data_IF_372178797866
#
_entry.id   IF_372178797866
#
_cell.length_a   1.000
_cell.length_b   1.000
_cell.length_c   1.000
_cell.angle_alpha   90.00
_cell.angle_beta   90.00
_cell.angle_gamma   90.00
#
_symmetry.space_group_name_H-M   'P 1'
#
loop_
_entity.id
_entity.type
_entity.pdbx_description
1 polymer ?
#
# COMPACT_ATOMS: atom_id res chain seq x y z
N UNK A 1 36.34 32.94 8.71
CA UNK A 1 35.50 31.87 8.33
C UNK A 1 34.44 30.97 9.39
N UNK A 2 33.65 32.13 10.07
CA UNK A 2 32.49 31.33 11.18
C UNK A 2 31.64 30.32 10.47
N UNK A 3 31.74 28.77 9.97
CA UNK A 3 31.34 28.22 9.99
C UNK A 3 29.72 27.73 10.75
N UNK A 4 28.86 28.25 9.68
CA UNK A 4 27.27 28.28 10.26
C UNK A 4 27.15 26.76 10.42
N UNK A 5 26.92 26.12 11.72
CA UNK A 5 26.48 25.01 11.84
C UNK A 5 24.88 24.74 11.14
N UNK A 6 24.50 23.96 10.22
CA UNK A 6 23.77 23.89 9.90
C UNK A 6 22.73 22.94 10.77
N UNK A 7 21.96 23.50 11.25
CA UNK A 7 20.69 22.61 12.64
C UNK A 7 20.13 21.38 12.16
N UNK A 8 20.48 20.80 12.93
CA UNK A 8 19.63 19.18 13.09
C UNK A 8 18.68 19.02 13.27
N UNK A 9 17.95 18.04 12.45
CA UNK A 9 16.35 18.00 12.38
C UNK A 9 15.43 18.23 13.76
N UNK A 10 16.14 17.70 14.67
CA UNK A 10 15.13 18.04 15.83
C UNK A 10 15.51 19.12 16.77
N UNK A 11 16.75 19.86 16.22
CA UNK A 11 16.55 21.27 16.54
C UNK A 11 15.44 22.22 16.04
N UNK A 12 15.58 21.72 15.03
CA UNK A 12 14.55 22.99 13.91
C UNK A 12 12.80 22.79 14.16
N UNK A 13 12.39 21.20 14.48
CA UNK A 13 11.42 20.60 14.95
C UNK A 13 11.07 21.54 16.27
N UNK A 14 12.18 21.13 17.18
CA UNK A 14 11.46 22.02 18.75
C UNK A 14 11.40 23.43 18.57
N UNK A 15 11.79 24.13 17.28
CA UNK A 15 11.31 25.68 17.19
C UNK A 15 10.61 25.70 16.58
N UNK A 16 9.84 25.11 16.21
CA UNK A 16 8.48 25.18 14.93
C UNK A 16 8.80 25.65 13.85
N UNK A 17 9.77 25.71 13.47
CA UNK A 17 10.61 25.94 12.24
C UNK A 17 9.49 24.96 11.05
N UNK A 18 8.99 23.55 11.78
CA UNK A 18 8.29 23.07 10.61
C UNK A 18 6.62 23.18 10.29
N UNK A 19 6.32 23.85 9.60
CA UNK A 19 5.06 23.72 9.91
C UNK A 19 4.20 22.70 8.59
N UNK A 20 3.27 22.04 9.00
CA UNK A 20 3.13 21.06 8.01
C UNK A 20 3.39 21.22 6.26
N UNK A 21 2.86 22.51 6.48
CA UNK A 21 2.79 23.24 4.92
C UNK A 21 4.01 23.20 4.09
N UNK A 22 4.95 23.52 4.89
CA UNK A 22 6.74 23.34 4.91
C UNK A 22 6.88 21.80 3.91
N UNK A 23 6.00 20.80 4.46
CA UNK A 23 6.36 19.48 4.17
C UNK A 23 6.02 19.11 2.63
N UNK A 24 4.95 20.51 2.39
CA UNK A 24 4.44 19.95 1.15
C UNK A 24 5.26 20.70 -0.38
N UNK A 25 6.48 21.19 0.35
CA UNK A 25 7.69 21.91 -0.23
C UNK A 25 9.11 21.10 -0.22
N UNK A 26 8.82 19.80 0.67
CA UNK A 26 10.28 19.15 0.62
C UNK A 26 10.67 18.93 -0.90
N UNK A 27 12.04 18.80 -0.88
CA UNK A 27 13.21 18.45 -2.27
C UNK A 27 12.78 17.00 -2.22
N UNK A 28 12.66 16.28 -1.25
CA UNK A 28 12.78 14.59 -1.33
C UNK A 28 11.32 14.23 -1.33
N UNK A 29 11.11 13.68 -2.40
CA UNK A 29 9.96 12.45 -3.05
C UNK A 29 10.73 11.01 -1.93
N UNK A 30 9.50 10.67 -1.56
CA UNK A 30 9.54 9.03 -1.27
C UNK A 30 9.08 8.28 -2.38
N UNK A 31 9.81 7.24 -2.74
CA UNK A 31 9.90 6.26 -3.76
C UNK A 31 8.65 5.26 -3.22
N UNK A 32 7.63 4.90 -3.63
CA UNK A 32 6.30 4.23 -3.00
C UNK A 32 6.52 3.02 -3.97
N UNK A 33 6.20 1.69 -3.37
CA UNK A 33 5.57 0.30 -3.90
C UNK A 33 4.23 0.71 -3.78
N UNK A 34 3.36 0.89 -3.04
CA UNK A 34 2.02 1.55 -3.17
C UNK A 34 1.77 2.78 -2.85
N UNK A 35 1.39 3.67 -3.40
CA UNK A 35 1.78 5.51 -3.54
C UNK A 35 1.01 5.24 -2.12
N UNK A 36 1.66 6.28 -1.14
CA UNK A 36 0.91 7.18 -0.22
C UNK A 36 0.82 6.11 1.20
N UNK A 37 1.16 4.40 0.88
CA UNK A 37 1.21 3.50 1.83
C UNK A 37 2.29 2.47 1.93
N UNK A 38 3.02 2.18 1.22
CA UNK A 38 3.94 1.49 1.32
C UNK A 38 5.70 2.25 0.79
N UNK A 39 6.40 2.21 1.15
CA UNK A 39 7.49 2.76 0.81
C UNK A 39 8.23 1.89 0.35
N UNK A 40 9.38 2.03 -1.13
CA UNK A 40 10.09 0.61 -1.47
C UNK A 40 11.42 0.56 -0.57
N UNK A 41 11.83 1.31 0.08
CA UNK A 41 12.79 1.14 1.04
C UNK A 41 12.36 1.53 2.74
N UNK A 42 13.06 1.18 3.60
CA UNK A 42 12.65 1.04 4.91
C UNK A 42 11.59 0.14 5.41
N UNK A 43 11.04 0.33 6.63
CA UNK A 43 10.58 -0.46 7.32
C UNK A 43 8.87 0.01 7.83
N UNK A 44 8.14 -0.73 7.35
CA UNK A 44 6.58 -0.26 7.63
C UNK A 44 6.18 -0.72 8.75
N UNK A 45 5.49 -0.22 9.96
CA UNK A 45 4.83 -1.21 10.91
C UNK A 45 3.44 -1.04 11.01
N UNK A 46 2.57 -2.37 11.21
CA UNK A 46 1.14 -2.45 10.75
C UNK A 46 1.23 -2.84 12.63
N UNK A 47 -0.22 -1.86 13.28
CA UNK A 47 -0.19 -1.96 14.86
C UNK A 47 -1.85 -2.61 14.67
N UNK A 48 -2.23 -2.89 15.98
CA UNK A 48 -3.72 -2.82 15.84
C UNK A 48 -4.21 -3.90 17.10
N UNK A 49 -5.06 -4.16 17.57
CA UNK A 49 -5.61 -5.19 18.30
C UNK A 49 -5.39 -6.30 18.33
N UNK A 50 -5.71 -7.49 18.63
CA UNK A 50 -5.50 -9.23 19.05
C UNK A 50 -6.66 -8.62 17.79
N UNK A 51 -6.69 -9.74 16.65
CA UNK A 51 -8.43 -10.19 15.96
C UNK A 51 -8.48 -9.08 14.98
N UNK A 52 -7.79 -7.99 14.62
CA UNK A 52 -8.05 -6.79 13.89
C UNK A 52 -8.00 -6.90 12.56
N UNK A 53 -7.76 -7.85 12.25
CA UNK A 53 -7.43 -8.63 10.70
C UNK A 53 -6.21 -7.79 9.87
N UNK A 54 -4.81 -7.76 11.24
CA UNK A 54 -3.61 -7.47 10.53
C UNK A 54 -3.15 -8.76 9.70
N UNK A 55 -2.92 -9.59 9.60
CA UNK A 55 -2.69 -11.09 9.04
C UNK A 55 -3.20 -10.85 8.07
N UNK A 56 -4.47 -10.73 7.84
CA UNK A 56 -5.44 -10.73 6.86
C UNK A 56 -5.16 -10.18 5.64
N UNK A 57 -4.85 -8.77 6.52
CA UNK A 57 -4.25 -7.29 5.21
C UNK A 57 -2.97 -7.58 4.79
N UNK A 58 -2.28 -8.05 5.60
CA UNK A 58 -0.93 -7.88 5.56
C UNK A 58 -0.71 -9.24 4.13
N UNK A 59 -0.97 -10.39 4.13
CA UNK A 59 -1.29 -11.24 3.18
C UNK A 59 -2.48 -10.45 1.79
N UNK A 60 -3.26 -10.06 1.73
CA UNK A 60 -4.15 -9.04 1.51
C UNK A 60 -3.16 -8.33 0.37
N UNK A 61 -2.25 -7.36 0.56
CA UNK A 61 -1.26 -6.58 0.40
C UNK A 61 -0.22 -7.54 -0.60
N UNK A 62 0.27 -8.48 0.51
CA UNK A 62 1.48 -9.76 -0.30
C UNK A 62 0.88 -10.26 -1.85
N UNK A 63 -0.19 -10.56 -1.83
CA UNK A 63 -1.06 -11.04 -2.55
C UNK A 63 -0.61 -10.11 -4.13
N UNK A 64 -1.37 -8.99 -3.60
CA UNK A 64 -1.60 -7.75 -4.72
C UNK A 64 0.22 -7.48 -5.49
N UNK A 65 0.79 -7.36 -4.36
CA UNK A 65 2.61 -7.05 -4.99
C UNK A 65 2.71 -8.12 -5.43
N UNK A 66 3.06 -9.41 -5.36
CA UNK A 66 2.97 -10.91 -5.87
C UNK A 66 2.42 -10.71 -7.36
N UNK A 67 1.08 -10.39 -7.58
CA UNK A 67 0.56 -10.78 -9.29
C UNK A 67 1.34 -9.81 -9.72
N UNK A 68 1.16 -10.66 -10.93
CA UNK A 68 1.61 -10.04 -12.28
C UNK A 68 0.74 -8.27 -13.07
N UNK A 69 1.59 -7.97 -13.31
CA UNK A 69 1.01 -6.86 -13.83
C UNK A 69 -0.63 -7.23 -14.79
N UNK A 70 -0.20 -8.10 -15.85
CA UNK A 70 -1.55 -8.95 -16.19
C UNK A 70 -2.60 -8.85 -15.49
N UNK A 71 -2.56 -9.43 -14.11
CA UNK A 71 -3.91 -10.12 -13.40
C UNK A 71 -4.63 -8.82 -13.08
N UNK A 72 -4.57 -7.45 -13.75
CA UNK A 72 -5.57 -6.37 -13.17
C UNK A 72 -5.85 -6.02 -12.03
N UNK A 73 -4.95 -6.94 -10.98
CA UNK A 73 -4.11 -5.87 -9.67
C UNK A 73 -3.92 -4.67 -9.45
N UNK A 74 -4.11 -3.68 -10.06
CA UNK A 74 -3.44 -2.50 -10.28
C UNK A 74 -3.46 -1.77 -9.44
N UNK A 75 -4.18 -1.61 -8.07
CA UNK A 75 -4.77 -1.10 -6.99
C UNK A 75 -4.66 -1.97 -5.80
N UNK A 76 -4.27 -1.28 -4.54
CA UNK A 76 -5.00 -1.55 -3.29
C UNK A 76 -5.29 -0.64 -2.60
N UNK A 77 -6.67 -0.88 -2.06
CA UNK A 77 -6.73 0.14 -1.13
C UNK A 77 -6.93 0.78 -1.51
N UNK A 78 -7.46 1.11 -3.01
CA UNK A 78 -7.55 2.50 -3.77
C UNK A 78 -6.25 3.22 -4.56
N UNK A 79 -5.42 2.76 -4.20
CA UNK A 79 -3.83 3.19 -4.35
C UNK A 79 -3.10 2.41 -5.32
N UNK A 80 -2.79 3.18 -6.50
CA UNK A 80 -1.39 2.36 -7.51
C UNK A 80 -0.65 1.55 -6.99
N UNK A 81 -0.66 0.44 -7.81
CA UNK A 81 1.10 0.12 -6.90
C UNK A 81 1.68 0.18 -8.01
N UNK A 82 2.94 0.57 -7.69
CA UNK A 82 4.18 1.03 -8.91
C UNK A 82 5.17 0.02 -8.50
N UNK A 83 5.21 -0.92 -7.34
CA UNK A 83 6.03 -1.93 -7.89
C UNK A 83 6.01 -3.29 -6.80
N UNK A 84 6.48 -4.09 -7.76
CA UNK A 84 5.64 -5.70 -8.04
C UNK A 84 6.90 -6.50 -7.76
N UNK A 85 6.90 -7.73 -7.16
CA UNK A 85 7.70 -8.89 -6.83
C UNK A 85 7.93 -10.14 -6.14
N UNK A 86 8.89 -10.96 -5.76
CA UNK A 86 8.72 -11.82 -5.19
C UNK A 86 8.30 -11.23 -3.19
N UNK A 87 7.33 -12.09 -3.16
CA UNK A 87 7.43 -11.20 -1.63
C UNK A 87 7.82 -12.90 -0.49
N UNK A 88 8.30 -12.58 0.42
CA UNK A 88 8.47 -13.56 1.49
C UNK A 88 7.68 -13.08 2.82
N UNK A 89 6.86 -14.47 3.25
CA UNK A 89 6.51 -14.12 4.42
C UNK A 89 6.77 -15.05 5.37
N UNK A 90 7.31 -14.13 6.77
CA UNK A 90 7.81 -14.61 7.97
C UNK A 90 6.38 -15.03 9.08
N UNK A 91 5.95 -15.69 9.41
CA UNK A 91 4.84 -16.16 10.58
C UNK A 91 5.54 -16.90 11.63
N UNK A 92 5.62 -16.37 12.90
CA UNK A 92 5.28 -17.21 14.17
C UNK A 92 4.46 -17.47 14.80
N UNK A 93 3.43 -16.50 14.74
CA UNK A 93 1.87 -16.95 15.19
C UNK A 93 0.88 -17.81 14.59
N UNK A 94 0.60 -17.95 13.09
CA UNK A 94 -0.30 -19.08 12.36
C UNK A 94 0.75 -19.84 12.16
N UNK A 95 0.20 -20.98 11.77
CA UNK A 95 0.40 -22.42 11.18
C UNK A 95 0.31 -22.11 9.66
N UNK A 96 1.30 -23.28 8.76
CA UNK A 96 1.53 -22.34 7.19
C UNK A 96 0.50 -23.29 6.91
N UNK A 97 -0.45 -23.73 7.20
CA UNK A 97 -1.54 -24.19 6.36
C UNK A 97 -2.84 -23.45 6.44
N UNK A 98 -3.11 -22.32 7.66
CA UNK A 98 -4.01 -21.68 7.84
C UNK A 98 -3.65 -20.33 6.79
N UNK A 99 -1.99 -20.22 6.69
CA UNK A 99 -1.58 -19.16 5.72
C UNK A 99 -2.01 -19.24 4.52
N UNK A 100 -1.65 -20.43 4.03
CA UNK A 100 -2.16 -21.12 2.46
C UNK A 100 -3.65 -20.99 2.24
N UNK A 101 -4.37 -21.17 3.07
CA UNK A 101 -5.85 -21.23 3.04
C UNK A 101 -6.55 -19.64 3.23
N UNK A 102 -5.73 -19.08 3.58
CA UNK A 102 -6.19 -17.11 3.49
C UNK A 102 -5.61 -16.70 2.45
N UNK A 103 -4.59 -17.25 1.64
CA UNK A 103 -3.76 -16.57 0.69
C UNK A 103 -4.62 -16.91 -0.49
N UNK A 104 -4.78 -18.45 -0.08
CA UNK A 104 -5.65 -19.02 -1.82
C UNK A 104 -7.21 -18.46 -1.54
N UNK A 105 -7.50 -17.98 -0.68
CA UNK A 105 -8.85 -17.43 -0.49
C UNK A 105 -9.31 -16.07 -1.22
N UNK A 106 -7.60 -15.60 -1.15
CA UNK A 106 -7.58 -13.97 -1.45
C UNK A 106 -7.24 -13.99 -2.82
N UNK A 107 -6.45 -14.99 -3.73
CA UNK A 107 -5.94 -14.83 -4.53
C UNK A 107 -7.09 -15.27 -5.55
N UNK A 108 -8.13 -16.08 -5.25
CA UNK A 108 -9.58 -16.30 -6.04
C UNK A 108 -10.27 -15.41 -5.77
N UNK A 109 -10.31 -14.32 -5.05
CA UNK A 109 -11.67 -12.99 -4.52
C UNK A 109 -10.39 -12.41 -5.71
N UNK A 110 -9.34 -12.01 -6.09
CA UNK A 110 -8.56 -11.34 -6.95
C UNK A 110 -9.01 -11.56 -8.54
N UNK A 111 -8.88 -12.84 -9.13
CA UNK A 111 -9.02 -13.55 -10.02
C UNK A 111 -10.57 -13.21 -10.31
N UNK A 112 -11.84 -13.42 -9.45
CA UNK A 112 -13.00 -12.72 -10.19
C UNK A 112 -13.06 -11.31 -9.59
N UNK A 113 -12.40 -10.32 -9.21
CA UNK A 113 -12.68 -8.85 -9.48
C UNK A 113 -11.66 -8.39 -10.99
N UNK A 114 -11.21 -8.98 -11.35
CA UNK A 114 -10.44 -9.03 -12.66
C UNK A 114 -11.25 -8.98 -13.81
N UNK A 115 -12.73 -9.67 -13.68
CA UNK A 115 -13.43 -9.96 -14.76
C UNK A 115 -13.99 -8.57 -14.84
N UNK A 116 -14.31 -7.83 -15.37
CA UNK A 116 -15.17 -6.41 -15.62
C UNK A 116 -16.19 -6.82 -15.93
N UNK A 117 -16.85 -6.38 -14.45
CA UNK A 117 -18.58 -6.43 -15.03
C UNK A 117 -18.94 -5.73 -16.20
N UNK A 118 -19.76 -6.93 -16.78
CA UNK A 118 -20.59 -6.15 -17.90
C UNK A 118 -20.98 -4.63 -18.13
N UNK A 119 -20.49 -3.98 -18.77
CA UNK A 119 -21.06 -2.35 -19.51
C UNK A 119 -22.42 -2.53 -19.23
N UNK A 120 -23.20 -2.33 -18.16
CA UNK A 120 -24.74 -1.56 -17.64
C UNK A 120 -25.05 -0.88 -19.32
N UNK A 121 -25.29 -1.01 -20.38
CA UNK A 121 -25.32 -0.31 -21.45
C UNK A 121 -26.84 0.84 -21.02
N UNK A 122 -26.76 1.88 -20.59
CA UNK A 122 -28.04 2.57 -20.55
C UNK A 122 -28.25 3.45 -21.86
N UNK A 123 -29.40 2.19 -21.56
CA UNK A 123 -30.64 2.68 -22.53
C UNK A 123 -31.28 3.80 -22.71
N UNK A 124 -30.74 4.84 -22.85
CA UNK A 124 -31.51 6.19 -23.07
C UNK A 124 -32.45 6.25 -24.07
N UNK A 125 -33.72 5.43 -23.68
CA UNK A 125 -35.10 5.77 -24.54
C UNK A 125 -35.31 7.14 -24.42
N UNK A 126 -34.71 7.50 -25.83
CA UNK A 126 -35.08 8.95 -26.48
C UNK A 126 -36.88 8.73 -26.67
N UNK A 127 -37.79 9.01 -25.91
CA UNK A 127 -39.28 9.29 -26.62
C UNK A 127 -39.46 10.41 -26.59
N UNK A 128 -40.14 10.92 -27.77
CA UNK A 128 -40.76 11.62 -28.71
C UNK A 128 -41.59 12.65 -27.59
#
# INVERSE_FOLDING_TARGET
>A
MTGTKIPTWPEVALGGGYLARDAATAPAGMDYAIDGLLPVTGTSVWFGQGSAGKTQLLLWMAAHLAAPASAGADTWLGKPIRKRGQILILSAEDLREHLFVRLASIVRGMAAGGKAAPEVATAHAAMV
#
